data_IF_123324457273
#
_entry.id   IF_123324457273
#
_cell.length_a   1.000
_cell.length_b   1.000
_cell.length_c   1.000
_cell.angle_alpha   90.00
_cell.angle_beta   90.00
_cell.angle_gamma   90.00
#
_symmetry.space_group_name_H-M   'P 1'
#
loop_
_entity.id
_entity.type
_entity.pdbx_description
1 polymer ?
#
# COMPACT_ATOMS: atom_id res chain seq x y z
N UNK A 1 -17.69 -8.26 5.76
CA UNK A 1 -18.13 -8.06 7.20
C UNK A 1 -18.54 -9.20 8.29
N UNK A 2 -19.21 -10.03 7.40
CA UNK A 2 -19.85 -11.29 7.69
C UNK A 2 -18.79 -12.30 7.96
N UNK A 3 -17.96 -12.24 6.86
CA UNK A 3 -16.94 -13.73 7.10
C UNK A 3 -16.11 -13.50 8.23
N UNK A 4 -15.62 -12.11 8.71
CA UNK A 4 -14.65 -12.10 9.96
C UNK A 4 -15.44 -11.73 11.18
N UNK A 5 -16.58 -11.81 11.30
CA UNK A 5 -16.97 -11.83 12.43
C UNK A 5 -17.09 -13.29 13.17
N UNK A 6 -17.19 -13.93 12.32
CA UNK A 6 -17.09 -15.81 13.00
C UNK A 6 -15.89 -16.06 12.78
N UNK A 7 -14.62 -15.31 12.82
CA UNK A 7 -13.61 -15.90 13.16
C UNK A 7 -12.96 -15.24 14.37
N UNK A 8 -14.11 -13.95 15.19
CA UNK A 8 -13.24 -13.69 16.79
C UNK A 8 -12.53 -12.12 16.38
N UNK A 9 -12.33 -12.38 14.94
CA UNK A 9 -11.41 -10.98 15.08
C UNK A 9 -11.87 -9.69 14.92
N UNK A 10 -11.46 -8.54 15.85
CA UNK A 10 -12.30 -7.86 16.37
C UNK A 10 -11.77 -6.63 15.53
N UNK A 11 -12.15 -6.59 13.87
CA UNK A 11 -11.97 -5.97 13.13
C UNK A 11 -12.16 -4.45 13.27
N UNK A 12 -12.45 -3.85 14.45
CA UNK A 12 -12.23 -2.38 14.85
C UNK A 12 -11.02 -1.93 15.48
N UNK A 13 -10.28 -2.85 16.15
CA UNK A 13 -8.85 -2.84 17.25
C UNK A 13 -8.21 -2.58 15.51
N UNK A 14 -8.06 -3.60 14.45
CA UNK A 14 -7.11 -4.21 13.92
C UNK A 14 -7.39 -2.95 12.85
N UNK A 15 -8.54 -2.18 12.29
CA UNK A 15 -8.67 -1.15 11.76
C UNK A 15 -7.51 -0.25 12.52
N UNK A 16 -8.07 0.08 13.69
CA UNK A 16 -7.36 1.53 14.36
C UNK A 16 -5.93 1.06 14.29
N UNK A 17 -4.94 0.12 14.86
CA UNK A 17 -4.01 -0.10 14.20
C UNK A 17 -3.32 -0.33 13.63
N UNK A 18 -3.78 -0.70 12.18
CA UNK A 18 -3.55 -0.57 10.83
C UNK A 18 -3.11 0.95 10.09
N UNK A 19 -4.52 1.66 10.80
CA UNK A 19 -4.16 2.90 10.61
C UNK A 19 -3.34 4.17 10.63
N UNK A 20 -3.17 3.50 12.25
CA UNK A 20 -2.16 4.12 13.06
C UNK A 20 -0.91 4.14 12.12
N UNK A 21 -0.30 2.92 12.34
CA UNK A 21 0.95 2.45 11.73
C UNK A 21 0.98 3.19 10.10
N UNK A 22 0.01 3.21 9.43
CA UNK A 22 0.14 3.43 8.37
C UNK A 22 0.13 5.22 7.98
N UNK A 23 -0.75 5.81 8.68
CA UNK A 23 -0.52 7.63 8.84
C UNK A 23 1.11 7.66 9.62
N UNK A 24 1.67 7.43 10.38
CA UNK A 24 2.93 7.30 10.81
C UNK A 24 3.82 7.24 9.94
N UNK A 25 4.42 6.04 9.22
CA UNK A 25 4.67 6.13 7.63
C UNK A 25 4.43 6.92 6.64
N UNK A 26 2.99 6.60 6.40
CA UNK A 26 3.03 8.39 5.56
C UNK A 26 3.21 9.53 5.74
N UNK A 27 3.02 9.91 7.17
CA UNK A 27 3.54 11.05 7.59
C UNK A 27 4.81 11.70 7.42
N UNK A 28 5.87 10.47 7.78
CA UNK A 28 7.20 11.02 7.93
C UNK A 28 7.77 10.53 6.38
N UNK A 29 7.17 9.94 5.54
CA UNK A 29 7.61 10.00 3.95
C UNK A 29 7.23 11.43 3.52
N UNK A 30 5.89 11.79 3.52
CA UNK A 30 5.91 13.14 3.17
C UNK A 30 6.40 14.63 4.02
N UNK A 31 6.98 14.02 5.02
CA UNK A 31 7.60 15.39 5.63
C UNK A 31 9.30 15.47 4.69
N UNK A 32 10.04 14.54 4.25
CA UNK A 32 10.77 14.29 3.84
C UNK A 32 10.50 14.90 2.02
N UNK A 33 9.75 13.88 1.10
CA UNK A 33 9.45 13.39 -0.47
C UNK A 33 8.45 15.18 -0.65
N UNK A 34 7.72 15.21 0.11
CA UNK A 34 6.16 15.99 -0.37
C UNK A 34 5.04 14.67 -0.69
N UNK A 35 3.61 15.22 -0.86
CA UNK A 35 2.81 14.49 -0.85
C UNK A 35 2.59 13.72 -2.60
N UNK A 36 3.09 12.45 -2.28
CA UNK A 36 2.10 11.56 -3.51
C UNK A 36 1.18 11.05 -3.97
N UNK A 37 0.39 10.85 -3.92
CA UNK A 37 -0.72 10.97 -3.87
C UNK A 37 -1.20 9.54 -5.05
N UNK A 38 -0.79 9.02 -5.75
CA UNK A 38 -0.54 8.47 -7.08
C UNK A 38 -0.69 6.91 -7.08
N UNK A 39 0.29 6.49 -6.55
CA UNK A 39 1.04 5.22 -6.09
C UNK A 39 0.55 4.34 -5.37
N UNK A 40 -0.20 4.86 -4.03
CA UNK A 40 -0.95 3.95 -3.36
C UNK A 40 -2.77 3.71 -3.81
N UNK A 41 -3.15 3.77 -5.12
CA UNK A 41 -4.54 3.85 -5.32
C UNK A 41 -3.90 2.82 -6.41
N UNK A 42 -3.22 3.12 -7.38
CA UNK A 42 -3.03 2.46 -8.48
C UNK A 42 -2.14 1.18 -8.55
N UNK A 43 -1.65 1.05 -8.18
CA UNK A 43 -0.53 -0.25 -7.96
C UNK A 43 -1.40 -1.54 -7.01
N UNK A 44 -1.98 -1.29 -6.03
CA UNK A 44 -2.81 -2.74 -5.44
C UNK A 44 -3.81 -2.83 -5.96
N UNK A 45 -4.95 -2.13 -6.99
CA UNK A 45 -5.67 -2.16 -8.00
C UNK A 45 -5.33 -3.07 -9.31
N UNK A 46 -3.94 -2.44 -9.75
CA UNK A 46 -2.96 -3.62 -10.44
C UNK A 46 -2.44 -5.23 -10.51
N UNK A 47 -1.95 -5.06 -8.90
CA UNK A 47 -1.88 -6.10 -8.91
C UNK A 47 -3.18 -7.42 -8.53
N UNK A 48 -4.22 -6.88 -8.26
CA UNK A 48 -5.40 -7.70 -8.42
C UNK A 48 -6.17 -7.90 -8.99
N UNK A 49 -5.94 -6.91 -10.26
CA UNK A 49 -6.65 -7.55 -11.64
C UNK A 49 -5.49 -8.59 -11.82
N UNK A 50 -4.14 -7.97 -11.68
CA UNK A 50 -3.18 -9.47 -12.43
C UNK A 50 -2.66 -11.16 -12.00
N UNK A 51 -3.24 -10.78 -10.63
CA UNK A 51 -3.34 -12.07 -9.06
C UNK A 51 -4.76 -12.16 -8.20
N UNK A 52 -5.77 -12.36 -9.87
CA UNK A 52 -6.94 -12.56 -8.70
C UNK A 52 -6.89 -13.75 -7.76
N UNK A 53 -6.31 -14.83 -7.76
CA UNK A 53 -6.55 -16.07 -6.86
C UNK A 53 -5.62 -15.76 -5.96
N UNK A 54 -4.09 -15.32 -5.58
CA UNK A 54 -3.55 -15.43 -4.53
C UNK A 54 -3.47 -15.10 -3.12
N UNK A 55 -2.99 -15.80 -2.07
CA UNK A 55 -3.45 -15.29 -1.09
C UNK A 55 -3.10 -13.82 -0.35
N UNK A 56 -3.21 -13.61 0.81
CA UNK A 56 -2.99 -11.71 0.88
C UNK A 56 -1.83 -11.75 0.93
N UNK A 57 -0.84 -12.40 1.30
CA UNK A 57 0.29 -12.16 2.29
C UNK A 57 1.40 -12.05 1.04
N UNK A 58 0.82 -12.78 -0.18
CA UNK A 58 1.59 -13.20 -1.74
C UNK A 58 1.50 -11.70 -2.34
N UNK A 59 -0.46 -11.23 -2.42
CA UNK A 59 -0.45 -9.86 -2.82
C UNK A 59 0.15 -8.89 -2.17
N UNK A 60 0.28 -8.78 -0.93
CA UNK A 60 0.83 -8.14 -0.07
C UNK A 60 2.48 -7.57 -0.47
N UNK A 61 3.26 -9.09 -0.61
CA UNK A 61 4.44 -8.74 -0.88
C UNK A 61 5.10 -8.43 -2.13
N UNK A 62 4.19 -8.51 -3.33
CA UNK A 62 4.73 -8.26 -4.77
C UNK A 62 3.74 -6.86 -5.12
N UNK A 63 2.88 -6.02 -4.28
CA UNK A 63 2.73 -4.68 -3.74
C UNK A 63 3.69 -3.86 -3.41
N UNK A 64 4.45 -4.66 -2.28
CA UNK A 64 5.84 -3.78 -1.93
C UNK A 64 6.87 -3.74 -2.74
N UNK A 65 6.91 -4.66 -3.45
CA UNK A 65 7.85 -5.10 -4.85
C UNK A 65 7.97 -3.93 -5.87
N UNK A 66 6.99 -4.32 -6.67
CA UNK A 66 6.20 -4.03 -7.37
C UNK A 66 5.76 -1.95 -7.36
N UNK A 67 5.27 -1.39 -6.19
CA UNK A 67 4.87 -0.34 -5.84
C UNK A 67 6.56 0.13 -5.44
N UNK A 68 7.30 -0.03 -4.81
CA UNK A 68 8.60 0.26 -4.82
C UNK A 68 9.38 0.37 -5.97
N UNK A 69 9.39 -0.68 -6.99
CA UNK A 69 10.24 -0.20 -8.58
C UNK A 69 9.36 0.59 -9.03
N UNK A 70 7.85 1.15 -9.25
CA UNK A 70 7.66 2.12 -10.30
C UNK A 70 8.15 3.34 -9.22
N UNK A 71 7.95 3.53 -8.22
CA UNK A 71 8.17 4.17 -7.21
C UNK A 71 9.94 5.06 -7.52
N UNK A 72 10.61 4.60 -7.41
CA UNK A 72 12.53 4.69 -7.79
C UNK A 72 12.02 4.87 -9.03
N UNK A 73 11.73 4.52 -10.04
CA UNK A 73 11.17 4.93 -11.41
C UNK A 73 11.01 6.11 -11.74
N UNK A 74 9.89 6.18 -10.91
CA UNK A 74 9.15 7.88 -11.05
C UNK A 74 10.05 8.90 -10.14
N UNK A 75 10.85 8.46 -9.14
CA UNK A 75 11.51 9.37 -8.21
C UNK A 75 12.99 9.67 -9.50
N UNK A 76 13.29 8.71 -10.05
CA UNK A 76 14.82 9.15 -11.01
C UNK A 76 14.38 9.77 -11.96
N UNK A 77 12.96 9.65 -12.78
CA UNK A 77 12.14 10.53 -14.56
C UNK A 77 12.35 11.88 -13.43
N UNK A 78 11.42 12.00 -12.53
CA UNK A 78 11.68 13.31 -11.84
C UNK A 78 12.98 14.24 -11.79
N UNK A 79 13.51 13.53 -11.11
CA UNK A 79 15.12 14.05 -10.97
C UNK A 79 15.58 14.47 -12.00
N UNK A 80 15.78 13.82 -13.46
CA UNK A 80 16.17 14.24 -14.54
C UNK A 80 15.49 14.87 -15.23
N UNK A 81 14.42 15.18 -15.51
CA UNK A 81 13.41 16.00 -16.05
C UNK A 81 13.41 17.40 -15.38
N UNK A 82 13.01 17.69 -13.98
CA UNK A 82 13.31 18.73 -13.22
C UNK A 82 13.95 19.24 -13.03
#
# INVERSE_FOLDING_TARGET
>A
ELKSQSLGLNVQLITYIALCIASMITAINVAYVGIIGFIGMVIPQLIRKWQWKQSLGRQLALNIVIGGQIMVMADFIGSHIL
#
